data_IF_086105313970
#
_entry.id   IF_086105313970
#
_cell.length_a   1.000
_cell.length_b   1.000
_cell.length_c   1.000
_cell.angle_alpha   90.00
_cell.angle_beta   90.00
_cell.angle_gamma   90.00
#
_symmetry.space_group_name_H-M   'P 1'
#
loop_
_entity.id
_entity.type
_entity.pdbx_description
1 polymer ?
#
# COMPACT_ATOMS: atom_id res chain seq x y z
N UNK A 1 4.66 -1.28 0.33
CA UNK A 1 4.22 -0.49 -1.07
C UNK A 1 3.42 -1.58 -2.23
N UNK A 2 2.07 -1.28 -2.19
CA UNK A 2 1.86 -2.06 -3.41
C UNK A 2 1.54 -1.34 -4.53
N UNK A 3 1.95 -1.55 -5.83
CA UNK A 3 1.78 -0.70 -7.13
C UNK A 3 2.56 0.51 -6.88
N UNK A 4 3.88 0.27 -6.39
CA UNK A 4 4.67 1.43 -5.97
C UNK A 4 5.01 2.25 -7.11
N UNK A 5 4.90 2.57 -8.34
CA UNK A 5 5.59 3.04 -9.58
C UNK A 5 6.66 3.66 -9.80
N UNK A 6 7.19 4.68 -9.00
CA UNK A 6 8.01 5.58 -9.45
C UNK A 6 8.92 5.31 -7.84
N UNK A 7 8.23 4.28 -6.86
CA UNK A 7 8.91 3.83 -5.10
C UNK A 7 9.00 5.02 -4.71
N UNK A 8 8.13 5.89 -4.77
CA UNK A 8 8.13 7.17 -3.72
C UNK A 8 7.50 7.33 -2.47
N UNK A 9 6.46 6.23 -1.90
CA UNK A 9 5.94 5.91 -0.77
C UNK A 9 6.98 5.04 -0.26
N UNK A 10 7.32 3.89 -1.05
CA UNK A 10 8.37 3.27 -0.09
C UNK A 10 9.74 3.96 0.43
N UNK A 11 10.44 5.03 -0.81
CA UNK A 11 11.41 5.44 -0.50
C UNK A 11 11.27 6.79 0.95
N UNK A 12 9.71 7.25 0.97
CA UNK A 12 9.44 7.92 2.22
C UNK A 12 9.55 7.78 3.20
N UNK A 13 8.58 5.81 3.54
CA UNK A 13 8.87 5.23 4.47
C UNK A 13 9.81 5.19 5.08
N UNK A 14 11.31 4.57 3.89
CA UNK A 14 12.29 4.06 4.19
C UNK A 14 13.44 5.64 5.13
N UNK A 15 13.11 6.77 4.23
CA UNK A 15 13.73 7.67 4.99
C UNK A 15 13.19 8.27 6.07
N UNK A 16 11.59 7.81 6.47
CA UNK A 16 10.92 8.10 8.13
C UNK A 16 11.25 6.90 9.04
N UNK A 17 11.91 6.20 8.40
CA UNK A 17 13.05 4.97 9.60
C UNK A 17 12.40 3.79 9.66
N UNK A 18 11.61 3.48 8.24
CA UNK A 18 11.25 1.81 8.21
C UNK A 18 12.23 1.06 7.72
N UNK A 19 12.26 -0.11 9.15
CA UNK A 19 14.14 -1.01 8.55
C UNK A 19 13.50 -2.10 7.87
N UNK A 20 12.36 -2.14 7.40
CA UNK A 20 12.59 -3.26 5.92
C UNK A 20 10.76 -3.11 5.50
N UNK A 21 11.40 -3.07 3.85
CA UNK A 21 10.55 -2.72 2.89
C UNK A 21 10.64 -3.34 1.79
N UNK A 22 9.12 -3.98 1.39
CA UNK A 22 8.58 -4.52 0.79
C UNK A 22 7.91 -3.43 -0.72
N UNK A 23 8.42 -3.38 -1.70
CA UNK A 23 7.54 -3.02 -2.65
C UNK A 23 7.20 -3.42 -4.00
N UNK A 24 6.59 -2.97 -5.21
CA UNK A 24 6.25 -4.19 -6.09
C UNK A 24 4.77 -3.30 -7.00
N UNK A 25 5.25 -3.64 -8.14
CA UNK A 25 4.26 -3.15 -9.10
C UNK A 25 4.01 -4.30 -10.51
N UNK A 26 3.46 -4.29 -11.21
CA UNK A 26 3.29 -5.39 -12.15
C UNK A 26 3.69 -4.94 -13.50
N UNK A 27 4.19 -3.36 -13.44
CA UNK A 27 4.50 -2.91 -14.77
C UNK A 27 6.05 -2.96 -14.58
N UNK A 28 6.81 -3.26 -15.82
CA UNK A 28 8.09 -3.69 -15.94
C UNK A 28 9.14 -1.84 -15.73
N UNK A 29 8.66 -1.45 -16.14
CA UNK A 29 8.72 0.43 -16.09
C UNK A 29 8.94 1.22 -15.12
N UNK A 30 7.52 -0.20 -14.04
CA UNK A 30 7.56 0.72 -13.13
C UNK A 30 8.41 -0.01 -11.81
N UNK A 31 8.76 -1.07 -12.02
CA UNK A 31 10.01 -1.73 -10.57
C UNK A 31 11.67 -0.88 -11.49
N UNK A 32 12.04 -0.68 -12.35
CA UNK A 32 12.77 -0.31 -13.36
C UNK A 32 13.01 1.28 -12.68
N UNK A 33 12.26 2.57 -12.53
CA UNK A 33 11.94 3.25 -11.76
C UNK A 33 12.18 3.49 -10.45
N UNK A 34 11.58 2.78 -9.98
CA UNK A 34 11.53 2.06 -8.37
C UNK A 34 13.02 2.30 -7.60
N UNK A 35 13.59 0.87 -8.69
CA UNK A 35 15.26 0.82 -8.81
C UNK A 35 15.69 1.62 -8.66
N UNK A 36 15.97 2.74 -9.66
CA UNK A 36 16.81 4.04 -10.32
C UNK A 36 16.33 4.65 -9.05
N UNK A 37 14.90 5.22 -8.36
CA UNK A 37 15.03 6.16 -7.98
C UNK A 37 15.45 6.08 -6.09
N UNK A 38 15.32 5.04 -6.10
CA UNK A 38 15.67 4.11 -4.52
C UNK A 38 17.69 4.17 -4.52
N UNK A 39 18.21 4.05 -5.34
CA UNK A 39 19.24 4.32 -5.49
C UNK A 39 20.07 5.90 -5.62
N UNK A 40 19.51 6.60 -6.22
CA UNK A 40 19.05 8.26 -6.47
C UNK A 40 19.34 8.83 -5.11
N UNK A 41 18.13 8.21 -4.28
CA UNK A 41 17.70 8.29 -2.68
C UNK A 41 18.97 8.32 -1.68
N UNK A 42 19.37 7.31 -2.28
CA UNK A 42 20.51 6.56 -1.34
C UNK A 42 19.65 5.77 -0.12
N UNK A 43 18.85 5.10 -0.45
CA UNK A 43 17.95 3.97 0.18
C UNK A 43 18.49 2.32 -0.61
N UNK A 44 19.09 1.77 0.61
CA UNK A 44 19.51 0.49 -0.06
C UNK A 44 18.83 -0.76 0.76
N UNK A 45 17.42 -0.60 1.59
CA UNK A 45 16.90 -1.21 2.21
C UNK A 45 15.78 -1.84 2.20
N UNK A 46 14.88 -1.29 0.37
CA UNK A 46 13.88 -1.49 0.13
C UNK A 46 13.89 -2.78 -0.93
N UNK A 47 13.54 -4.01 -0.61
CA UNK A 47 13.42 -4.87 -1.49
C UNK A 47 12.33 -4.94 -2.98
N UNK A 48 12.52 -4.76 -3.72
CA UNK A 48 11.29 -4.54 -5.24
C UNK A 48 11.58 -5.60 -5.81
N UNK A 49 9.87 -6.21 -6.31
CA UNK A 49 10.02 -6.83 -7.50
C UNK A 49 8.95 -6.44 -8.45
N UNK A 50 8.98 -6.98 -9.41
CA UNK A 50 7.70 -6.90 -10.83
C UNK A 50 6.84 -8.14 -10.55
N UNK A 51 5.71 -7.71 -9.97
CA UNK A 51 5.10 -9.10 -9.72
C UNK A 51 3.31 -8.54 -9.44
N UNK A 52 2.54 -9.36 -8.52
CA UNK A 52 1.26 -9.20 -8.12
C UNK A 52 1.22 -9.32 -6.68
N UNK A 53 -0.07 -8.79 -5.91
CA UNK A 53 0.23 -8.81 -4.24
C UNK A 53 -0.05 -10.81 -4.27
N UNK A 54 -0.20 -11.74 -5.00
CA UNK A 54 -0.50 -13.04 -4.57
C UNK A 54 0.85 -13.97 -4.59
N UNK A 55 1.90 -13.26 -5.05
CA UNK A 55 3.86 -13.36 -4.68
C UNK A 55 4.16 -12.50 -3.84
N UNK A 56 3.87 -12.61 -2.73
CA UNK A 56 3.87 -11.63 -1.61
C UNK A 56 3.92 -12.93 -1.06
N UNK A 57 5.18 -13.65 -0.25
CA UNK A 57 5.15 -14.96 0.82
C UNK A 57 3.76 -14.39 1.55
N UNK A 58 2.88 -16.16 1.53
CA UNK A 58 1.63 -15.67 2.59
C UNK A 58 1.68 -15.45 3.93
N UNK A 59 3.19 -16.26 4.62
CA UNK A 59 4.08 -15.15 6.56
C UNK A 59 3.82 -14.20 6.09
N UNK A 60 4.25 -13.42 5.54
CA UNK A 60 4.88 -12.01 5.34
C UNK A 60 3.88 -11.15 6.01
N UNK A 61 4.24 -10.57 7.19
CA UNK A 61 3.41 -9.52 7.53
C UNK A 61 3.59 -8.16 8.21
N UNK A 62 2.91 -7.29 8.01
CA UNK A 62 3.39 -5.85 8.50
C UNK A 62 3.14 -4.73 8.47
N UNK A 63 4.01 -3.99 9.73
CA UNK A 63 3.20 -2.98 10.51
C UNK A 63 2.77 -1.82 9.71
N UNK A 64 2.89 -1.90 8.20
CA UNK A 64 2.24 -0.65 7.28
C UNK A 64 1.98 -1.17 6.25
N UNK A 65 0.96 -1.24 5.34
CA UNK A 65 0.59 -0.98 3.80
C UNK A 65 0.41 -0.17 3.20
N UNK A 66 0.75 0.37 2.42
CA UNK A 66 0.87 1.52 1.39
C UNK A 66 -0.20 0.80 0.13
N UNK A 67 -0.99 1.50 -0.24
CA UNK A 67 -1.70 1.56 -1.36
C UNK A 67 -2.45 2.61 -2.08
N UNK A 68 -1.47 3.24 -2.96
CA UNK A 68 -1.74 4.03 -4.00
C UNK A 68 -2.26 3.67 -5.17
N UNK A 69 -3.62 2.85 -5.22
CA UNK A 69 -4.25 2.25 -6.48
C UNK A 69 -5.15 2.72 -6.78
N UNK A 70 -5.64 1.68 -7.84
CA UNK A 70 -7.33 2.20 -8.67
C UNK A 70 -7.96 1.44 -7.55
N UNK A 71 -9.63 2.18 -7.35
CA UNK A 71 -10.75 1.57 -6.67
C UNK A 71 -10.78 -0.27 -6.77
N UNK A 72 -10.68 -1.08 -8.27
CA UNK A 72 -11.28 -2.41 -8.18
C UNK A 72 -10.37 -3.08 -7.67
N UNK A 73 -9.00 -2.59 -7.80
CA UNK A 73 -7.46 -3.54 -7.76
C UNK A 73 -7.52 -3.15 -5.89
N UNK A 74 -8.16 -2.30 -5.38
CA UNK A 74 -8.28 -2.06 -3.96
C UNK A 74 -9.31 -3.39 -3.03
N UNK A 75 -10.72 -2.95 -3.91
CA UNK A 75 -11.77 -4.17 -3.58
C UNK A 75 -11.47 -5.22 -3.40
N UNK A 76 -10.60 -5.51 -4.73
CA UNK A 76 -10.61 -7.16 -4.72
C UNK A 76 -9.12 -7.44 -3.85
N UNK A 77 -8.53 -6.24 -3.41
CA UNK A 77 -7.24 -7.29 -2.79
C UNK A 77 -7.30 -7.03 -0.80
N UNK A 78 -8.28 -6.43 -0.68
CA UNK A 78 -8.83 -5.90 1.22
C UNK A 78 -8.22 -6.91 1.71
N UNK A 79 -9.33 -8.29 1.24
CA UNK A 79 -9.12 -9.37 1.95
C UNK A 79 -7.91 -9.96 2.22
N UNK A 80 -6.89 -10.42 1.68
CA UNK A 80 -5.69 -10.59 1.35
C UNK A 80 -4.41 -9.14 1.85
N UNK A 81 -4.68 -8.00 2.04
CA UNK A 81 -3.70 -7.01 2.35
C UNK A 81 -4.07 -7.04 3.49
N UNK A 82 -5.08 -7.32 4.42
CA UNK A 82 -5.72 -7.81 5.51
C UNK A 82 -4.81 -8.58 6.67
N UNK A 83 -4.79 -10.15 5.53
CA UNK A 83 -4.19 -11.16 6.53
C UNK A 83 -2.66 -10.76 6.20
N UNK A 84 -2.01 -9.75 5.69
CA UNK A 84 -0.59 -9.36 5.25
C UNK A 84 -0.02 -8.41 6.46
N UNK A 85 -1.85 -7.88 7.05
CA UNK A 85 -1.42 -7.27 8.07
C UNK A 85 -1.37 -7.41 9.61
N UNK A 86 0.22 -7.12 10.64
CA UNK A 86 -0.24 -7.72 11.79
C UNK A 86 -1.37 -7.35 12.16
N UNK A 87 -1.55 -7.62 13.57
CA UNK A 87 -2.73 -7.17 14.68
C UNK A 87 -2.35 -5.57 15.24
N UNK A 88 -2.95 -4.92 14.92
CA UNK A 88 -3.07 -3.18 15.42
C UNK A 88 -2.32 -2.53 14.07
N UNK A 89 -1.69 -3.21 12.86
CA UNK A 89 -1.05 -3.04 11.45
C UNK A 89 -2.08 -1.96 11.33
N UNK A 90 -1.53 -1.25 10.18
CA UNK A 90 -2.33 0.05 9.62
C UNK A 90 -2.37 0.22 8.25
N UNK A 91 -3.60 0.02 7.59
CA UNK A 91 -3.29 0.18 5.91
C UNK A 91 -3.84 1.31 5.74
N UNK A 92 -2.55 1.85 4.85
CA UNK A 92 -3.31 3.71 4.24
C UNK A 92 -3.51 3.56 2.45
N UNK A 93 -4.87 4.09 2.34
CA UNK A 93 -5.20 3.55 1.26
C UNK A 93 -5.28 5.11 0.20
N UNK A 94 -4.66 5.25 -0.94
CA UNK A 94 -4.94 6.59 -1.69
C UNK A 94 -5.33 6.30 -2.74
N UNK A 95 -5.72 7.41 -3.73
CA UNK A 95 -6.07 7.14 -5.11
C UNK A 95 -7.66 6.71 -5.38
N UNK A 96 -8.64 7.24 -4.39
CA UNK A 96 -10.00 7.01 -4.73
C UNK A 96 -10.61 8.22 -4.68
N UNK A 97 -11.87 8.36 -5.36
CA UNK A 97 -12.35 9.75 -4.86
C UNK A 97 -13.36 9.37 -3.87
N UNK A 98 -13.93 10.60 -3.79
CA UNK A 98 -14.57 10.77 -2.27
C UNK A 98 -16.05 10.05 -2.28
N UNK A 99 -16.98 9.63 -3.87
CA UNK A 99 -17.80 9.05 -4.67
C UNK A 99 -17.92 7.46 -3.83
N UNK A 100 -16.18 7.45 -3.79
CA UNK A 100 -16.29 5.66 -3.68
C UNK A 100 -16.07 5.50 -2.48
N UNK A 101 -15.92 6.42 -1.30
CA UNK A 101 -15.34 5.98 -0.01
C UNK A 101 -16.59 5.31 0.46
N UNK A 102 -17.59 5.16 0.37
CA UNK A 102 -18.76 4.63 1.45
C UNK A 102 -18.58 3.45 0.67
N UNK A 103 -18.09 2.64 -0.32
CA UNK A 103 -17.77 1.14 -0.70
C UNK A 103 -16.63 0.98 -0.25
N UNK A 104 -15.43 1.56 -0.48
CA UNK A 104 -14.49 1.16 0.09
C UNK A 104 -14.25 1.00 1.69
N UNK A 105 -14.75 1.63 2.39
CA UNK A 105 -15.16 1.53 3.77
C UNK A 105 -15.94 0.31 3.79
N UNK A 106 -17.44 0.03 3.26
CA UNK A 106 -18.14 -1.41 3.83
C UNK A 106 -17.27 -2.76 3.48
N UNK A 107 -16.57 -2.57 2.23
CA UNK A 107 -15.79 -3.84 1.89
C UNK A 107 -14.42 -4.04 3.03
N UNK A 108 -13.87 -2.37 3.45
CA UNK A 108 -12.50 -2.74 4.64
C UNK A 108 -13.04 -3.64 5.76
N UNK A 109 -14.72 -3.42 6.49
CA UNK A 109 -15.41 -3.24 7.24
C UNK A 109 -15.47 -4.79 7.51
N UNK A 110 -15.85 -5.55 6.26
CA UNK A 110 -16.17 -6.82 6.08
C UNK A 110 -15.05 -7.82 5.65
N UNK A 111 -13.90 -7.31 5.14
CA UNK A 111 -12.13 -7.81 5.64
C UNK A 111 -11.51 -7.55 6.70
N UNK A 112 -12.46 -6.99 7.93
CA UNK A 112 -11.87 -7.17 8.82
C UNK A 112 -11.14 -5.79 9.42
N UNK A 113 -11.18 -5.12 8.42
CA UNK A 113 -10.60 -4.00 8.69
C UNK A 113 -11.18 -2.83 9.28
N UNK A 114 -11.14 -1.86 10.31
CA UNK A 114 -11.36 -0.86 10.95
C UNK A 114 -11.16 0.85 10.25
N UNK A 115 -12.23 1.51 10.19
CA UNK A 115 -11.48 3.16 9.91
C UNK A 115 -10.88 4.22 10.96
N UNK A 116 -10.36 4.34 10.27
CA UNK A 116 -9.27 5.71 11.69
C UNK A 116 -9.78 7.15 11.59
N UNK A 117 -9.01 7.29 10.20
CA UNK A 117 -8.75 8.57 9.56
C UNK A 117 -9.20 8.72 7.82
N UNK A 118 -9.57 9.68 7.87
CA UNK A 118 -9.58 10.52 5.87
C UNK A 118 -9.30 11.41 5.97
N UNK A 119 -8.29 11.78 4.78
CA UNK A 119 -8.05 13.28 4.19
C UNK A 119 -8.60 13.08 3.04
N UNK A 120 -9.37 14.35 2.66
CA UNK A 120 -9.48 14.59 1.45
C UNK A 120 -8.75 16.38 0.70
N UNK A 121 -8.59 15.72 -0.88
CA UNK A 121 -8.07 17.16 -1.28
C UNK A 121 -8.32 16.77 -2.80
N UNK A 122 -8.81 17.82 -3.30
CA UNK A 122 -9.46 18.51 -4.19
C UNK A 122 -10.14 17.11 -4.99
N UNK A 123 -10.88 16.31 -4.46
CA UNK A 123 -12.02 15.10 -4.39
C UNK A 123 -11.27 14.24 -4.36
N UNK A 124 -9.74 13.78 -3.84
CA UNK A 124 -9.28 12.42 -3.80
C UNK A 124 -9.41 12.13 -2.30
N UNK A 125 -8.94 10.86 -1.83
CA UNK A 125 -8.97 10.51 -0.47
C UNK A 125 -7.80 9.74 -0.35
N UNK A 126 -7.67 9.79 1.06
CA UNK A 126 -6.50 9.30 1.31
C UNK A 126 -7.06 8.63 2.70
N UNK A 127 -7.25 6.94 3.07
CA UNK A 127 -8.04 6.53 4.19
C UNK A 127 -6.71 5.52 4.56
N UNK A 128 -7.09 5.66 6.61
CA UNK A 128 -6.11 4.84 6.95
C UNK A 128 -7.06 4.10 7.73
N UNK A 129 -7.09 2.49 7.79
CA UNK A 129 -7.43 1.35 8.36
C UNK A 129 -6.57 0.82 9.49
N UNK A 130 -7.03 0.38 10.42
CA UNK A 130 -6.72 -0.85 11.62
C UNK A 130 -6.75 -2.04 11.20
N UNK A 131 -6.07 -3.04 11.12
CA UNK A 131 -6.62 -4.59 11.79
C UNK A 131 -6.42 -4.74 13.20
N UNK A 132 -7.72 -5.62 13.52
CA UNK A 132 -7.96 -5.73 14.94
C UNK A 132 -7.03 -6.93 14.99
#
# INVERSE_FOLDING_TARGET
DYGCRTGILAILAAKEGAKSILAFDIEANAYENSLSNAKINGVAHISIFQGVLDQVEAQSTFDYILANINRNVILESLSTLRQHLRKGGNLLISGILEKDVELVVAKAEEAGLKPLKMNTREGWVCYLFTSN
#
